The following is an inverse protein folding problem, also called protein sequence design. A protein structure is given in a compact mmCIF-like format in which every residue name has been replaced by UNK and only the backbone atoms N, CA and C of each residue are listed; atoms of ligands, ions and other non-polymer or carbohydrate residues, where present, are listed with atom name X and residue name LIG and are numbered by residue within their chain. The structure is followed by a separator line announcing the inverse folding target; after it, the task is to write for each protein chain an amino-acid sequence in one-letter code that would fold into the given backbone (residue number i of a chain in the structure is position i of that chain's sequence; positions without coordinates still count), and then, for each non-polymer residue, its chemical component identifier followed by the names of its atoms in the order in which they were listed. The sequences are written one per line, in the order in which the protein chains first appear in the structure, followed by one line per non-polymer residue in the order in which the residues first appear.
data_IF_086456129793
#
_entry.id   IF_086456129793
#
_cell.length_a   1.000
_cell.length_b   1.000
_cell.length_c   1.000
_cell.angle_alpha   90.00
_cell.angle_beta   90.00
_cell.angle_gamma   90.00
#
_symmetry.space_group_name_H-M   'P 1'
#
loop_
_entity.id
_entity.type
_entity.pdbx_description
1 polymer ?
#
# COMPACT_ATOMS: atom_id res chain seq x y z
N UNK A 1 -15.25 23.76 16.80
CA UNK A 1 -16.39 23.26 16.62
C UNK A 1 -16.92 23.50 17.97
N UNK A 2 -17.93 23.89 18.16
CA UNK A 2 -19.20 23.69 19.17
C UNK A 2 -19.21 21.86 19.40
N UNK A 3 -19.74 22.01 20.66
CA UNK A 3 -20.60 20.51 20.91
C UNK A 3 -21.34 19.97 20.39
N UNK A 4 -22.13 20.71 19.81
CA UNK A 4 -23.21 20.69 18.99
C UNK A 4 -23.39 20.02 17.75
N UNK A 5 -21.78 20.59 17.28
CA UNK A 5 -21.34 20.25 16.12
C UNK A 5 -20.34 18.76 15.65
N UNK A 6 -20.29 18.50 16.71
CA UNK A 6 -19.74 16.82 16.83
C UNK A 6 -20.80 16.29 17.16
N UNK A 7 -21.93 16.67 17.84
CA UNK A 7 -22.89 15.72 17.97
C UNK A 7 -23.66 14.97 16.48
N UNK A 8 -24.16 16.14 15.76
CA UNK A 8 -24.77 16.41 14.44
C UNK A 8 -23.93 15.41 13.28
N UNK A 9 -22.47 15.56 13.45
CA UNK A 9 -21.76 14.74 12.25
C UNK A 9 -21.18 13.54 13.12
N UNK A 10 -21.87 12.92 13.96
CA UNK A 10 -21.97 11.49 14.66
C UNK A 10 -22.70 10.60 14.05
N UNK A 11 -23.76 11.73 14.32
CA UNK A 11 -25.55 10.86 13.60
C UNK A 11 -25.57 10.73 12.48
N UNK A 12 -25.32 11.81 11.64
CA UNK A 12 -24.74 11.38 9.93
C UNK A 12 -24.06 10.06 9.61
N UNK A 13 -22.71 9.96 10.36
CA UNK A 13 -21.71 8.90 10.57
C UNK A 13 -22.78 7.07 10.55
N UNK A 14 -23.28 7.60 11.80
CA UNK A 14 -24.36 6.40 12.75
C UNK A 14 -25.66 6.17 11.04
N UNK A 15 -26.34 7.19 10.96
CA UNK A 15 -26.73 7.11 9.60
C UNK A 15 -26.27 6.14 8.32
N UNK A 16 -25.65 6.76 7.84
CA UNK A 16 -24.21 5.90 6.88
C UNK A 16 -24.19 4.73 7.10
N UNK A 17 -23.06 4.43 8.41
CA UNK A 17 -22.89 3.08 8.85
C UNK A 17 -23.91 2.02 9.06
N UNK A 18 -25.41 2.60 9.14
CA UNK A 18 -26.45 1.56 9.23
C UNK A 18 -27.06 1.93 8.27
N UNK A 19 -26.68 2.56 7.04
CA UNK A 19 -27.44 2.08 5.87
C UNK A 19 -26.45 1.33 5.39
N UNK A 20 -25.18 1.13 5.66
CA UNK A 20 -23.95 0.22 4.79
C UNK A 20 -24.18 -0.90 5.57
N UNK A 21 -24.56 -1.27 7.18
CA UNK A 21 -25.04 -2.41 7.56
C UNK A 21 -25.99 -3.13 7.06
N UNK A 22 -27.77 -2.36 6.59
CA UNK A 22 -28.69 -2.48 5.97
C UNK A 22 -28.29 -3.42 4.19
N UNK A 23 -26.91 -3.16 4.09
CA UNK A 23 -26.66 -3.49 2.97
C UNK A 23 -26.56 -4.85 3.25
N UNK A 24 -26.19 -5.72 2.17
CA UNK A 24 -24.61 -7.04 2.39
C UNK A 24 -23.17 -6.75 2.52
N UNK A 25 -22.90 -7.23 4.04
CA UNK A 25 -21.43 -6.76 4.40
C UNK A 25 -20.01 -7.43 3.30
N UNK A 26 -20.81 -8.62 2.65
CA UNK A 26 -20.35 -9.14 1.72
C UNK A 26 -20.00 -8.76 0.39
N UNK A 27 -20.49 -7.70 0.15
CA UNK A 27 -20.26 -6.90 -1.22
C UNK A 27 -19.34 -6.10 -0.83
N UNK A 28 -18.10 -6.29 -2.01
CA UNK A 28 -17.18 -5.45 -1.45
C UNK A 28 -17.31 -4.19 -1.65
N UNK A 29 -18.56 -3.44 -2.45
CA UNK A 29 -18.45 -2.18 -3.13
C UNK A 29 -19.04 -1.42 -1.81
N UNK A 30 -20.08 -2.19 -1.07
CA UNK A 30 -20.62 -1.42 0.32
C UNK A 30 -19.08 -1.06 1.28
N UNK A 31 -18.47 -1.73 1.48
CA UNK A 31 -17.27 -2.01 2.33
C UNK A 31 -16.49 -1.23 2.18
N UNK A 32 -16.07 -0.82 0.56
CA UNK A 32 -15.06 -0.14 0.06
C UNK A 32 -15.79 1.60 0.39
N UNK A 33 -17.15 1.61 0.01
CA UNK A 33 -17.89 3.07 0.21
C UNK A 33 -17.62 3.10 1.35
N UNK A 34 -18.13 2.32 2.52
CA UNK A 34 -17.62 2.62 3.91
C UNK A 34 -15.96 3.09 4.54
N UNK A 35 -15.58 2.06 3.83
CA UNK A 35 -14.12 2.82 4.42
C UNK A 35 -13.67 4.33 3.66
N UNK A 36 -14.27 4.58 2.74
CA UNK A 36 -13.91 5.82 2.06
C UNK A 36 -14.76 7.24 2.77
N UNK A 37 -15.39 6.36 3.45
CA UNK A 37 -16.68 7.67 4.41
C UNK A 37 -16.30 7.92 6.19
N UNK A 38 -15.68 6.78 6.50
CA UNK A 38 -15.36 6.39 8.22
C UNK A 38 -14.48 7.03 8.87
N UNK A 39 -14.93 8.05 9.09
CA UNK A 39 -13.76 8.65 9.85
C UNK A 39 -13.28 7.84 11.33
N UNK A 40 -13.48 6.74 11.69
CA UNK A 40 -12.96 5.96 12.61
C UNK A 40 -12.25 4.95 11.93
N UNK A 41 -10.80 5.10 11.47
CA UNK A 41 -9.67 4.17 11.44
C UNK A 41 -9.82 3.27 12.19
N UNK A 42 -9.96 2.51 13.56
CA UNK A 42 -9.79 1.46 13.59
C UNK A 42 -11.53 0.59 13.46
N UNK A 43 -12.56 1.49 13.35
CA UNK A 43 -13.58 0.77 12.90
C UNK A 43 -13.72 0.23 11.82
N UNK A 44 -13.10 0.95 10.61
CA UNK A 44 -12.86 0.86 8.99
C UNK A 44 -11.86 0.01 9.15
N UNK A 45 -10.67 -0.74 9.48
CA UNK A 45 -9.32 -1.55 9.80
C UNK A 45 -9.95 -2.70 9.94
N UNK A 46 -10.95 -2.81 11.06
CA UNK A 46 -11.35 -3.77 11.88
C UNK A 46 -12.39 -4.59 10.91
N UNK A 47 -12.96 -3.42 10.32
CA UNK A 47 -14.14 -4.62 9.15
C UNK A 47 -13.55 -4.59 8.18
N UNK A 48 -12.44 -4.64 7.36
CA UNK A 48 -11.70 -4.65 6.27
C UNK A 48 -11.31 -6.79 6.82
N UNK A 49 -10.59 -6.21 8.12
CA UNK A 49 -9.44 -7.81 8.62
C UNK A 49 -11.02 -8.58 8.56
N UNK A 50 -12.57 -8.08 8.87
CA UNK A 50 -13.52 -9.36 8.99
C UNK A 50 -13.99 -9.43 7.82
N UNK A 51 -13.93 -8.38 6.50
CA UNK A 51 -14.02 -8.92 5.25
C UNK A 51 -13.26 -9.77 4.42
N UNK A 52 -11.93 -9.57 4.65
CA UNK A 52 -10.81 -10.67 4.37
C UNK A 52 -11.04 -11.57 4.63
N UNK A 53 -11.43 -11.90 6.17
CA UNK A 53 -11.28 -13.29 7.02
C UNK A 53 -12.50 -14.27 6.21
N UNK A 54 -13.85 -13.59 5.99
CA UNK A 54 -14.76 -13.78 5.56
C UNK A 54 -14.60 -14.54 3.66
N UNK A 55 -14.07 -13.48 3.31
CA UNK A 55 -13.62 -13.66 1.62
C UNK A 55 -12.54 -15.25 1.55
N UNK A 56 -11.63 -15.08 2.50
CA UNK A 56 -10.44 -16.41 2.48
C UNK A 56 -11.68 -18.17 2.93
N UNK A 57 -12.57 -17.23 4.17
CA UNK A 57 -13.49 -18.73 4.71
C UNK A 57 -13.81 -19.19 2.99
N UNK A 58 -14.42 -18.39 1.98
CA UNK A 58 -15.07 -18.77 1.31
C UNK A 58 -14.52 -18.83 -0.21
N UNK A 59 -13.01 -18.88 -0.26
CA UNK A 59 -12.16 -19.19 -1.31
C UNK A 59 -12.14 -18.07 -2.14
N UNK A 60 -13.13 -16.82 -1.79
CA UNK A 60 -13.12 -15.30 -2.34
C UNK A 60 -11.65 -15.13 -3.03
N UNK A 61 -10.38 -15.73 -3.27
CA UNK A 61 -9.12 -14.68 -3.37
C UNK A 61 -9.01 -13.13 -3.89
N UNK A 62 -10.54 -13.12 -4.74
CA UNK A 62 -10.38 -11.29 -5.85
C UNK A 62 -10.80 -10.63 -4.72
N UNK A 63 -12.00 -10.94 -3.80
CA UNK A 63 -12.65 -10.01 -2.89
C UNK A 63 -11.33 -9.75 -1.75
N UNK A 64 -10.87 -11.20 -1.19
CA UNK A 64 -9.50 -11.14 -0.40
C UNK A 64 -8.38 -10.35 -0.51
N UNK A 65 -7.75 -10.27 -1.98
CA UNK A 65 -6.84 -9.45 -2.48
C UNK A 65 -7.10 -7.98 -2.38
N UNK A 66 -8.38 -7.39 -2.92
CA UNK A 66 -8.98 -6.06 -3.03
C UNK A 66 -9.04 -5.49 -1.75
N UNK A 67 -9.81 -6.12 -1.21
CA UNK A 67 -9.64 -5.89 0.98
C UNK A 67 -8.50 -5.61 1.54
N UNK A 68 -7.41 -6.61 1.16
CA UNK A 68 -6.04 -6.32 1.37
C UNK A 68 -5.16 -5.55 0.87
N UNK A 69 -5.41 -4.74 -0.11
CA UNK A 69 -4.89 -3.59 -0.51
C UNK A 69 -5.41 -2.49 -0.25
N UNK A 70 -6.69 -2.47 0.09
CA UNK A 70 -7.38 -1.39 0.98
C UNK A 70 -7.39 -1.00 2.68
N UNK A 71 -6.53 -2.42 3.42
CA UNK A 71 -5.82 -2.06 4.45
C UNK A 71 -5.02 -2.00 4.69
N UNK A 72 -3.76 -2.49 3.51
CA UNK A 72 -2.47 -2.03 3.52
C UNK A 72 -2.90 0.00 3.33
N UNK A 73 -3.94 0.18 2.33
CA UNK A 73 -3.97 1.48 2.25
C UNK A 73 -4.25 2.43 3.45
N UNK A 74 -4.96 1.71 4.25
CA UNK A 74 -5.66 2.34 5.37
C UNK A 74 -4.60 2.50 6.48
N UNK A 75 -4.05 0.84 6.94
CA UNK A 75 -2.01 1.15 7.57
C UNK A 75 -1.53 2.37 7.40
N UNK A 76 -1.56 2.17 6.12
CA UNK A 76 -0.48 3.12 5.82
C UNK A 76 -0.85 4.83 5.34
N UNK A 77 -2.26 5.05 5.66
CA UNK A 77 -2.52 6.55 5.42
C UNK A 77 -3.76 7.26 6.42
N UNK A 78 -4.14 6.23 7.45
CA UNK A 78 -5.31 6.21 7.77
C UNK A 78 -4.76 6.68 9.37
N UNK A 79 -4.98 7.88 9.38
CA UNK A 79 -5.19 8.08 11.75
C UNK A 79 -4.14 8.46 11.95
N UNK A 80 -3.62 9.66 12.10
CA UNK A 80 -3.12 10.03 13.55
C UNK A 80 -2.93 9.45 14.70
N UNK A 81 -1.75 9.23 14.92
CA UNK A 81 -1.00 8.29 16.12
C UNK A 81 -1.56 6.61 16.26
N UNK A 82 -1.45 6.15 15.07
CA UNK A 82 -1.32 4.69 15.09
C UNK A 82 -0.29 4.26 14.05
N UNK A 83 0.48 3.21 15.12
CA UNK A 83 1.67 2.50 14.83
C UNK A 83 1.71 1.49 14.51
N UNK A 84 2.34 0.49 13.56
CA UNK A 84 2.38 -0.67 13.04
C UNK A 84 3.82 -1.57 13.14
N UNK A 85 3.52 -2.69 13.23
CA UNK A 85 4.87 -3.75 13.52
C UNK A 85 4.92 -4.00 11.77
N UNK A 86 6.35 -3.67 11.25
CA UNK A 86 6.94 -3.28 9.96
C UNK A 86 6.79 -4.98 9.21
N UNK A 87 6.86 -5.50 10.19
CA UNK A 87 6.73 -7.32 9.95
C UNK A 87 5.03 -7.36 8.99
N UNK A 88 4.29 -6.92 9.83
CA UNK A 88 2.71 -7.28 9.46
C UNK A 88 2.31 -6.06 8.29
N UNK A 89 2.70 -5.22 8.02
CA UNK A 89 2.50 -4.04 6.86
C UNK A 89 2.84 -5.15 5.78
N UNK A 90 4.41 -5.32 5.81
CA UNK A 90 5.14 -6.17 5.02
C UNK A 90 4.12 -7.85 4.39
N UNK A 91 3.83 -8.27 5.80
CA UNK A 91 2.95 -9.38 5.30
C UNK A 91 1.31 -9.26 4.64
N UNK A 92 0.89 -8.09 4.88
CA UNK A 92 -0.05 -7.53 4.62
C UNK A 92 0.00 -7.10 2.75
N UNK A 93 0.97 -6.62 2.48
CA UNK A 93 1.62 -6.43 0.65
C UNK A 93 1.76 -7.59 0.19
N UNK A 94 2.73 -8.67 0.89
CA UNK A 94 2.96 -9.85 0.21
C UNK A 94 1.72 -10.65 -0.33
N UNK A 95 -0.05 -10.63 0.85
CA UNK A 95 -0.91 -11.42 0.18
C UNK A 95 -1.25 -10.46 -0.19
N UNK A 96 -1.43 -9.52 -0.79
CA UNK A 96 -2.49 -8.65 -1.18
C UNK A 96 -1.57 -8.54 -3.04
N UNK A 97 -0.56 -8.71 -3.04
CA UNK A 97 0.75 -9.26 -4.32
C UNK A 97 -0.02 -9.88 -4.65
N UNK A 98 0.00 -11.28 -4.25
CA UNK A 98 0.08 -12.95 -4.29
C UNK A 98 -1.40 -12.70 -5.11
N UNK A 99 -2.41 -12.23 -4.42
CA UNK A 99 -3.79 -12.22 -4.75
C UNK A 99 -4.29 -11.78 -6.34
N UNK A 100 -3.47 -10.61 -6.31
CA UNK A 100 -3.36 -9.68 -7.55
C UNK A 100 -2.57 -10.60 -8.78
N UNK A 101 -1.35 -11.15 -8.47
CA UNK A 101 -1.04 -12.31 -9.71
C UNK A 101 -2.20 -13.42 -9.98
N UNK A 102 -2.72 -13.77 -9.05
CA UNK A 102 -3.38 -14.62 -9.00
C UNK A 102 -4.89 -14.11 -9.96
N UNK A 103 -5.38 -13.52 -9.72
CA UNK A 103 -6.33 -12.61 -10.27
C UNK A 103 -5.75 -11.84 -11.92
N UNK A 104 -4.86 -11.55 -12.11
CA UNK A 104 -4.55 -11.94 -13.34
C UNK A 104 -4.15 -13.01 -14.12
N UNK A 105 -3.95 -14.08 -13.23
CA UNK A 105 -3.86 -15.31 -14.17
C UNK A 105 -5.36 -16.00 -14.81
N UNK A 106 -6.58 -15.44 -14.55
CA UNK A 106 -7.84 -15.62 -14.53
C UNK A 106 -8.27 -14.78 -15.71
N UNK A 107 -7.51 -14.18 -16.21
CA UNK A 107 -7.84 -13.42 -17.42
C UNK A 107 -8.74 -12.06 -16.59
N UNK A 108 -9.40 -12.03 -15.80
CA UNK A 108 -9.92 -10.91 -15.16
C UNK A 108 -9.78 -9.47 -15.38
N UNK A 109 -9.59 -9.25 -16.32
CA UNK A 109 -9.13 -8.06 -17.25
C UNK A 109 -9.40 -6.45 -16.09
N UNK A 110 -8.74 -5.39 -16.61
CA UNK A 110 -8.77 -4.52 -15.52
C UNK A 110 -9.66 -3.72 -14.79
N UNK A 111 -10.41 -4.20 -14.71
CA UNK A 111 -11.73 -3.99 -14.00
C UNK A 111 -11.85 -3.37 -11.82
N UNK A 112 -10.97 -4.77 -12.06
CA UNK A 112 -10.66 -4.55 -10.05
C UNK A 112 -9.11 -4.92 -9.99
N UNK A 113 -7.91 -4.32 -10.89
CA UNK A 113 -6.74 -4.24 -10.36
C UNK A 113 -6.67 -3.60 -9.91
N UNK A 114 -5.61 -3.21 -8.86
CA UNK A 114 -5.24 -2.14 -7.72
C UNK A 114 -4.34 -0.73 -8.99
N UNK A 115 -3.87 -1.38 -9.97
CA UNK A 115 -3.60 -0.78 -10.85
C UNK A 115 -4.65 1.06 -10.94
N UNK A 116 -5.71 0.77 -10.69
CA UNK A 116 -6.39 1.79 -11.20
C UNK A 116 -6.65 2.74 -10.03
N UNK A 117 -5.58 2.58 -8.90
CA UNK A 117 -5.95 3.25 -7.66
C UNK A 117 -3.99 3.64 -8.08
N UNK A 118 -3.72 4.16 -8.18
CA UNK A 118 -1.96 4.33 -8.18
C UNK A 118 -1.65 5.09 -7.07
N UNK A 119 -2.54 5.93 -6.48
CA UNK A 119 -2.29 6.03 -5.48
C UNK A 119 -2.10 5.67 -3.74
N UNK A 120 -2.60 4.41 -3.99
CA UNK A 120 -2.66 3.55 -2.95
C UNK A 120 -1.72 2.02 -3.33
N UNK A 121 -1.68 2.00 -4.31
CA UNK A 121 -0.66 0.45 -5.02
C UNK A 121 0.73 1.05 -4.55
N UNK A 122 1.06 2.19 -5.54
CA UNK A 122 2.52 2.38 -5.53
C UNK A 122 3.22 2.75 -3.95
N UNK A 123 2.50 3.64 -3.28
CA UNK A 123 3.30 3.75 -2.08
C UNK A 123 3.57 2.98 -1.26
N UNK A 124 3.14 1.64 -1.13
CA UNK A 124 2.21 0.25 -0.30
C UNK A 124 3.43 -0.31 -0.72
N UNK A 125 3.82 -0.71 -2.40
CA UNK A 125 5.24 -1.00 -2.85
C UNK A 125 6.79 -0.46 -2.61
N UNK A 126 6.70 1.02 -2.62
CA UNK A 126 7.27 1.62 -2.16
C UNK A 126 8.03 1.55 -0.32
N UNK A 127 7.12 1.80 0.49
CA UNK A 127 7.17 1.33 1.69
C UNK A 127 7.85 -0.08 1.90
N UNK A 128 7.50 -0.76 1.40
CA UNK A 128 7.45 -2.49 1.36
C UNK A 128 8.80 -2.93 0.76
N UNK A 129 9.64 -1.76 -0.51
CA UNK A 129 10.67 -2.20 -0.58
C UNK A 129 11.57 -1.38 0.36
N UNK A 130 11.33 -0.44 0.69
CA UNK A 130 11.83 0.69 1.41
C UNK A 130 12.33 -0.15 3.06
N UNK A 131 11.36 -0.96 3.42
CA UNK A 131 11.45 -1.97 5.02
C UNK A 131 12.25 -3.02 4.67
N UNK A 132 11.99 -3.62 3.18
CA UNK A 132 12.91 -5.30 3.26
C UNK A 132 14.52 -4.49 2.86
N UNK A 133 14.85 -3.44 2.34
CA UNK A 133 16.15 -2.36 2.20
C UNK A 133 16.75 -2.63 3.99
N UNK A 134 15.71 -1.99 4.88
CA UNK A 134 16.24 -1.72 5.95
C UNK A 134 16.20 -2.94 7.10
N UNK A 135 15.68 -4.26 6.43
CA UNK A 135 15.70 -5.37 6.90
C UNK A 135 16.88 -6.17 6.97
N UNK A 136 16.96 -5.96 5.52
CA UNK A 136 18.47 -6.72 5.24
C UNK A 136 19.82 -6.02 5.80
N UNK A 137 19.62 -4.78 6.03
CA UNK A 137 20.76 -4.00 6.58
C UNK A 137 20.48 -4.37 8.32
N UNK A 138 19.13 -4.15 8.68
CA UNK A 138 19.22 -5.05 10.24
C UNK A 138 18.09 -5.47 10.28
N UNK A 139 17.82 -7.01 10.74
CA UNK A 139 16.76 -7.89 11.05
C UNK A 139 15.80 -7.85 11.75
N UNK A 140 16.43 -6.56 13.09
CA UNK A 140 15.43 -6.36 14.30
C UNK A 140 14.68 -5.43 13.54
N UNK A 141 15.06 -4.80 12.53
CA UNK A 141 14.05 -3.61 11.67
C UNK A 141 12.25 -4.16 11.70
N UNK A 142 12.52 -5.36 11.13
CA UNK A 142 10.83 -6.20 11.30
C UNK A 142 10.43 -5.57 12.11
N UNK A 143 10.68 -5.57 13.53
CA UNK A 143 9.98 -5.43 14.78
C UNK A 143 9.76 -4.47 14.99
N UNK A 144 10.07 -3.17 14.60
CA UNK A 144 10.00 -1.35 14.43
C UNK A 144 8.83 -1.20 14.15
N UNK A 145 8.11 -0.26 15.08
CA UNK A 145 6.61 0.17 15.16
C UNK A 145 6.63 1.40 13.87
N UNK A 146 5.94 1.72 13.00
CA UNK A 146 5.64 2.44 12.07
C UNK A 146 4.77 3.37 12.12
N UNK A 147 4.97 4.72 11.93
CA UNK A 147 3.76 5.55 12.00
C UNK A 147 3.03 5.50 10.52
N UNK A 148 1.63 5.53 11.03
CA UNK A 148 0.68 6.49 9.77
C UNK A 148 1.42 7.01 8.80
N UNK A 149 1.30 7.08 7.53
CA UNK A 149 1.04 8.40 6.70
C UNK A 149 0.85 9.56 6.96
N UNK A 150 0.99 10.85 7.56
CA UNK A 150 0.27 11.98 7.53
C UNK A 150 0.14 12.77 6.19
N UNK A 151 0.79 12.33 5.34
CA UNK A 151 0.45 13.55 4.06
C UNK A 151 0.61 12.46 2.56
N UNK A 152 0.51 13.64 2.02
CA UNK A 152 0.75 13.09 0.09
C UNK A 152 2.09 13.34 -0.17
N UNK A 153 2.74 14.03 0.39
CA UNK A 153 4.51 13.87 0.13
C UNK A 153 5.26 13.02 1.04
N UNK A 154 4.69 12.27 2.01
CA UNK A 154 5.04 11.03 2.85
C UNK A 154 5.30 9.47 1.79
N UNK A 155 3.81 9.53 0.63
CA UNK A 155 3.79 8.84 -0.46
C UNK A 155 4.60 9.13 -1.37
N UNK A 156 4.86 10.32 -1.78
CA UNK A 156 5.44 10.26 -2.79
C UNK A 156 6.56 9.94 -2.62
N UNK A 157 7.50 10.22 -1.56
CA UNK A 157 8.09 9.84 -0.80
C UNK A 157 8.65 8.55 -1.06
N UNK A 158 7.54 7.80 -0.32
CA UNK A 158 7.53 6.00 -0.84
C UNK A 158 7.81 5.48 -2.03
N UNK A 159 7.00 6.17 -3.05
CA UNK A 159 7.18 5.70 -4.48
C UNK A 159 7.89 5.80 -5.00
N UNK A 160 9.21 6.88 -4.65
CA UNK A 160 10.31 6.74 -5.23
C UNK A 160 11.58 5.51 -4.85
N UNK A 161 11.20 4.38 -3.74
CA UNK A 161 11.70 3.05 -3.61
C UNK A 161 11.34 2.35 -4.92
N UNK A 162 10.42 2.64 -5.37
CA UNK A 162 9.81 1.70 -6.80
C UNK A 162 9.76 2.37 -8.10
N UNK A 163 10.29 3.43 -8.13
CA UNK A 163 10.55 4.50 -9.58
C UNK A 163 11.84 4.02 -10.00
N UNK A 164 11.62 3.90 -11.62
CA UNK A 164 13.11 3.78 -12.56
C UNK A 164 13.70 4.87 -12.33
N UNK A 165 14.91 4.99 -11.99
CA UNK A 165 15.80 5.90 -11.85
C UNK A 165 16.26 6.56 -13.26
N UNK A 166 15.41 5.97 -14.68
CA UNK A 166 15.88 6.66 -15.93
C UNK A 166 14.94 7.40 -16.68
N UNK A 167 13.69 6.40 -16.78
CA UNK A 167 12.44 6.90 -17.39
C UNK A 167 10.99 7.02 -16.14
N UNK A 168 11.28 7.20 -14.89
CA UNK A 168 10.46 7.61 -13.91
C UNK A 168 9.14 6.74 -14.01
N UNK A 169 8.99 5.93 -14.72
CA UNK A 169 7.84 4.85 -14.61
C UNK A 169 8.16 3.86 -13.07
N UNK A 170 6.74 3.36 -12.88
CA UNK A 170 6.30 2.68 -11.06
C UNK A 170 6.40 1.42 -11.92
N UNK A 171 7.08 0.62 -10.89
CA UNK A 171 7.88 -0.71 -11.31
C UNK A 171 7.94 -1.74 -10.02
N UNK A 172 6.91 -2.56 -9.79
CA UNK A 172 7.26 -3.53 -8.75
C UNK A 172 8.57 -4.10 -8.75
N UNK A 173 9.13 -4.38 -9.96
CA UNK A 173 10.25 -5.18 -10.22
C UNK A 173 11.27 -4.47 -10.48
N UNK A 174 12.49 -3.47 -10.10
CA UNK A 174 13.52 -3.00 -10.11
C UNK A 174 14.65 -3.56 -9.80
N UNK A 175 15.59 -3.70 -11.15
CA UNK A 175 16.66 -4.01 -10.87
C UNK A 175 17.64 -3.12 -10.14
N UNK A 176 18.34 -3.45 -9.21
CA UNK A 176 19.25 -2.40 -8.74
C UNK A 176 20.81 -2.42 -9.29
N UNK A 177 21.30 -1.00 -9.08
CA UNK A 177 22.53 -1.04 -9.80
C UNK A 177 23.25 -2.14 -9.53
N UNK A 178 24.19 -3.14 -9.79
CA UNK A 178 25.50 -3.84 -9.16
C UNK A 178 26.43 -3.34 -8.31
N UNK A 179 26.81 -2.17 -8.80
CA UNK A 179 27.53 -1.52 -8.09
C UNK A 179 27.40 -0.47 -6.84
N UNK A 180 26.61 0.50 -7.03
CA UNK A 180 25.79 0.68 -5.71
C UNK A 180 24.85 0.25 -4.74
N UNK A 181 23.87 -0.34 -5.62
CA UNK A 181 22.94 -1.01 -4.98
C UNK A 181 21.81 0.05 -4.46
N UNK A 182 21.97 1.35 -4.79
CA UNK A 182 20.92 2.54 -4.55
C UNK A 182 19.63 2.34 -5.55
N UNK A 183 20.21 2.60 -6.42
CA UNK A 183 19.40 2.98 -7.42
C UNK A 183 18.78 1.77 -8.12
N UNK A 184 17.41 1.81 -8.41
CA UNK A 184 16.77 0.69 -9.30
C UNK A 184 16.35 1.43 -10.46
N UNK A 185 16.26 0.44 -11.72
CA UNK A 185 15.97 0.32 -13.13
C UNK A 185 15.02 -0.99 -13.28
N UNK A 186 14.00 -0.58 -14.41
CA UNK A 186 12.74 -1.25 -14.84
C UNK A 186 13.36 -2.51 -16.01
N UNK A 187 14.64 -2.00 -16.41
CA UNK A 187 15.23 -2.48 -17.19
C UNK A 187 16.81 -2.42 -17.54
N UNK A 188 17.77 -3.25 -17.63
CA UNK A 188 19.26 -3.32 -18.35
C UNK A 188 19.11 -1.86 -19.26
N UNK A 189 18.29 -1.96 -20.19
CA UNK A 189 18.39 -0.66 -21.43
C UNK A 189 17.92 0.63 -20.62
N UNK A 190 16.98 1.02 -19.32
CA UNK A 190 17.31 2.01 -19.00
C UNK A 190 18.11 2.15 -17.95
N UNK A 191 19.16 1.00 -17.54
CA UNK A 191 20.63 1.50 -16.42
C UNK A 191 21.71 1.86 -17.74
N UNK A 192 21.35 1.21 -19.11
CA UNK A 192 22.83 1.80 -19.52
C UNK A 192 22.71 3.39 -20.40
N UNK A 193 21.38 3.67 -20.00
CA UNK A 193 20.74 5.23 -20.77
C UNK A 193 21.29 5.89 -19.32
N UNK A 194 21.01 5.66 -18.41
CA UNK A 194 21.10 6.15 -17.10
C UNK A 194 22.57 6.48 -16.81
N UNK A 195 23.38 5.53 -17.00
CA UNK A 195 24.93 5.23 -16.50
C UNK A 195 25.67 6.25 -17.79
N UNK A 196 24.94 6.63 -19.16
CA UNK A 196 25.34 7.57 -20.19
C UNK A 196 24.93 8.81 -20.19
N UNK A 197 24.07 9.05 -19.58
CA UNK A 197 23.32 10.68 -18.62
C UNK A 197 24.39 10.98 -17.38
N UNK A 198 25.44 10.39 -17.36
CA UNK A 198 26.46 11.02 -16.11
C UNK A 198 26.38 10.07 -14.75
N UNK A 199 25.02 9.32 -14.43
CA UNK A 199 25.32 8.35 -13.18
C UNK A 199 26.53 8.16 -12.26
N UNK A 200 27.31 7.50 -13.66
CA UNK A 200 28.50 7.00 -13.39
C UNK A 200 29.34 7.67 -12.32
N UNK A 201 29.45 9.13 -12.48
CA UNK A 201 30.01 10.04 -10.79
C UNK A 201 29.20 9.54 -9.60
N UNK A 202 28.31 9.65 -9.75
CA UNK A 202 27.28 9.85 -8.57
C UNK A 202 27.61 8.55 -8.11
N UNK A 203 27.79 7.44 -8.77
CA UNK A 203 27.59 5.93 -8.80
C UNK A 203 28.81 5.45 -7.80
N UNK A 204 29.86 5.78 -7.64
CA UNK A 204 30.65 5.57 -6.93
C UNK A 204 30.72 6.21 -5.28
N UNK A 205 29.91 7.48 -5.25
CA UNK A 205 29.93 7.61 -3.51
C UNK A 205 28.82 7.58 -2.82
N UNK A 206 27.76 6.73 -3.86
CA UNK A 206 26.55 6.38 -2.96
C UNK A 206 26.73 4.52 -2.34
N UNK A 207 27.96 3.87 -2.25
CA UNK A 207 27.72 2.35 -1.99
C UNK A 207 26.94 2.46 -0.77
N UNK A 208 25.92 1.63 -0.90
CA UNK A 208 25.76 1.06 0.38
C UNK A 208 26.51 0.78 1.75
N UNK A 209 26.53 1.13 2.44
CA UNK A 209 27.36 0.56 3.35
C UNK A 209 26.43 -0.36 4.31
#
# INVERSE_FOLDING_TARGET
MSPEEKEGSMDMLFTNVTCVSKKDPSNPRNVITFTAFCNDHELACSLLEMVINKADDRGDHQIGSLMRWHLCRMILLGGKGKSFKVAEVLKLVKEARSALEQAASWGAGNHMTPAKEPDTYWPCLGFAARCKAAIKADPSYAQSMVDAFESREVLDREKRHVMCAQCEKLCDKLQKCSACQVVGYCSRSCQVKHWKAGRKQACSEQKAV
#
